data_IF_055652295816
#
_entry.id   IF_055652295816
#
_cell.length_a   1.000
_cell.length_b   1.000
_cell.length_c   1.000
_cell.angle_alpha   90.00
_cell.angle_beta   90.00
_cell.angle_gamma   90.00
#
_symmetry.space_group_name_H-M   'P 1'
#
loop_
_entity.id
_entity.type
_entity.pdbx_description
1 polymer ?
#
# COMPACT_ATOMS: atom_id res chain seq x y z
N UNK A 1 -4.31 24.20 -12.35
CA UNK A 1 -4.65 23.62 -10.95
C UNK A 1 -5.12 22.44 -10.78
N UNK A 2 -6.64 22.13 -11.97
CA UNK A 2 -7.20 21.12 -11.87
C UNK A 2 -6.53 20.11 -12.26
N UNK A 3 -5.45 20.04 -13.03
CA UNK A 3 -4.85 18.65 -13.92
C UNK A 3 -4.02 18.30 -12.76
N UNK A 4 -3.61 19.02 -11.47
CA UNK A 4 -2.85 18.39 -10.38
C UNK A 4 -3.48 17.83 -10.07
N UNK A 5 -5.11 18.18 -9.59
CA UNK A 5 -5.74 17.74 -8.76
C UNK A 5 -6.30 16.41 -8.55
N UNK A 6 -6.56 15.95 -9.84
CA UNK A 6 -6.65 14.04 -9.83
C UNK A 6 -5.39 13.17 -9.39
N UNK A 7 -4.08 13.81 -9.67
CA UNK A 7 -2.96 12.93 -9.52
C UNK A 7 -2.90 13.35 -7.40
N UNK A 8 -2.97 14.41 -7.16
CA UNK A 8 -2.85 14.69 -5.34
C UNK A 8 -4.20 13.75 -5.33
N UNK A 9 -5.43 13.56 -5.83
CA UNK A 9 -6.25 12.68 -5.35
C UNK A 9 -5.85 11.43 -5.05
N UNK A 10 -5.26 10.57 -6.19
CA UNK A 10 -4.74 9.66 -6.24
C UNK A 10 -3.76 9.41 -5.43
N UNK A 11 -2.79 10.26 -4.94
CA UNK A 11 -2.00 9.66 -3.97
C UNK A 11 -2.41 10.02 -2.57
N UNK A 12 -3.26 11.13 -2.41
CA UNK A 12 -4.08 10.91 -1.12
C UNK A 12 -4.86 9.83 -0.69
N UNK A 13 -5.67 9.15 -1.83
CA UNK A 13 -6.03 7.70 -1.39
C UNK A 13 -5.15 6.98 -1.17
N UNK A 14 -3.90 6.54 -2.00
CA UNK A 14 -3.13 5.35 -1.71
C UNK A 14 -2.53 5.82 -0.44
N UNK A 15 -2.11 7.41 0.03
CA UNK A 15 -1.10 7.29 1.34
C UNK A 15 -2.35 7.48 2.58
N UNK A 16 -3.41 7.16 2.45
CA UNK A 16 -4.70 7.31 3.05
C UNK A 16 -5.17 5.98 3.75
N UNK A 17 -4.83 4.76 2.50
CA UNK A 17 -4.91 3.48 2.63
C UNK A 17 -3.21 3.31 3.35
N UNK A 18 -2.33 3.31 2.85
CA UNK A 18 -1.02 2.61 3.01
C UNK A 18 -0.21 3.12 4.54
N UNK A 19 -0.77 4.12 4.55
CA UNK A 19 -0.08 5.20 5.87
C UNK A 19 -0.52 4.20 7.29
N UNK A 20 -1.81 3.93 7.80
CA UNK A 20 -2.84 3.59 8.71
C UNK A 20 -2.43 1.78 8.35
N UNK A 21 -1.99 1.08 7.70
CA UNK A 21 -1.50 -0.31 7.43
C UNK A 21 0.32 -0.33 7.78
N UNK A 22 0.75 0.25 7.35
CA UNK A 22 2.12 0.51 7.95
C UNK A 22 2.45 0.86 9.61
N UNK A 23 1.39 1.95 9.80
CA UNK A 23 1.34 1.87 11.38
C UNK A 23 0.75 1.26 12.28
N UNK A 24 -0.08 -0.33 11.79
CA UNK A 24 -0.30 -1.32 12.23
C UNK A 24 -0.07 -2.35 12.21
N UNK A 25 1.51 -2.39 11.21
CA UNK A 25 2.65 -3.04 11.13
C UNK A 25 3.66 -2.87 11.67
N UNK A 26 4.00 -1.58 12.11
CA UNK A 26 4.98 -1.53 12.80
C UNK A 26 4.63 -1.71 14.29
N UNK A 27 6.23 -2.59 14.76
CA UNK A 27 6.53 -2.64 15.90
C UNK A 27 6.13 -2.31 17.45
N UNK A 28 5.14 -2.92 18.17
CA UNK A 28 5.06 -2.23 19.25
C UNK A 28 5.24 -3.03 20.45
N UNK A 29 4.98 -2.54 21.25
CA UNK A 29 5.58 -3.01 22.64
C UNK A 29 4.59 -4.07 23.22
N UNK A 30 4.51 -5.23 23.37
CA UNK A 30 3.53 -6.40 23.51
C UNK A 30 2.40 -5.52 24.69
N UNK A 31 1.01 -5.33 24.14
CA UNK A 31 0.22 -4.38 24.74
C UNK A 31 -0.48 -5.38 26.32
N UNK A 32 -0.75 -6.08 25.93
CA UNK A 32 -1.09 -6.96 27.32
C UNK A 32 -0.67 -8.41 27.38
N UNK A 33 -0.03 -9.47 28.18
CA UNK A 33 -0.14 -11.00 27.96
C UNK A 33 -1.53 -11.44 28.16
N UNK A 34 -1.52 -12.58 27.05
CA UNK A 34 -3.15 -13.29 26.80
C UNK A 34 -3.81 -13.86 28.10
N UNK A 35 -4.39 -12.93 28.66
CA UNK A 35 -5.32 -13.09 29.86
C UNK A 35 -6.33 -14.47 29.39
N UNK A 36 -6.07 -15.54 29.09
CA UNK A 36 -7.10 -17.05 29.01
C UNK A 36 -7.72 -16.79 28.28
N UNK A 37 -7.04 -17.44 26.83
CA UNK A 37 -7.17 -17.85 25.51
C UNK A 37 -6.02 -17.85 24.23
N UNK A 38 -5.75 -19.34 23.90
CA UNK A 38 -4.69 -19.38 23.18
C UNK A 38 -5.63 -19.22 21.63
N UNK A 39 -5.77 -17.46 21.45
CA UNK A 39 -6.24 -17.05 19.99
C UNK A 39 -5.09 -16.59 19.50
N UNK A 40 -4.43 -17.36 17.90
CA UNK A 40 -3.55 -16.76 17.30
C UNK A 40 -4.00 -15.51 16.78
N UNK A 41 -2.18 -14.32 17.10
CA UNK A 41 -2.80 -13.31 16.00
C UNK A 41 -2.55 -13.37 14.82
N UNK A 42 -3.71 -12.99 14.16
CA UNK A 42 -3.33 -13.57 12.86
C UNK A 42 -3.31 -12.16 12.22
N UNK A 43 -3.31 -10.71 12.77
CA UNK A 43 -3.28 -9.39 12.40
C UNK A 43 -2.24 -8.85 11.57
N UNK A 44 -0.94 -9.48 11.51
CA UNK A 44 0.57 -9.19 10.83
C UNK A 44 0.06 -9.98 9.32
N UNK A 45 -0.26 -11.06 9.66
CA UNK A 45 -0.57 -11.75 8.48
C UNK A 45 -1.29 -10.95 7.54
N UNK A 46 -2.67 -10.74 8.12
CA UNK A 46 -4.02 -10.49 7.41
C UNK A 46 -3.63 -8.67 6.88
N UNK A 47 -2.94 -7.99 7.76
CA UNK A 47 -2.45 -6.44 7.67
C UNK A 47 -1.09 -6.66 6.08
N UNK A 48 -0.09 -7.61 6.58
CA UNK A 48 1.02 -7.83 5.58
C UNK A 48 0.15 -8.01 4.38
N UNK A 49 -0.80 -8.93 4.45
CA UNK A 49 -1.34 -9.59 2.64
C UNK A 49 -2.41 -8.21 2.62
N UNK A 50 -2.94 -7.48 2.93
CA UNK A 50 -4.15 -6.92 2.69
C UNK A 50 -2.47 -5.56 2.07
N UNK A 51 -1.71 -4.85 2.80
CA UNK A 51 -0.73 -3.98 2.31
C UNK A 51 -0.70 -4.54 1.00
N UNK A 52 0.38 -5.69 0.78
CA UNK A 52 0.74 -5.92 -0.71
C UNK A 52 -0.54 -6.22 -1.78
N UNK A 53 -1.42 -6.63 -1.45
CA UNK A 53 -2.66 -6.82 -2.13
C UNK A 53 -2.89 -5.98 -3.05
N UNK A 54 -3.29 -4.69 -2.01
CA UNK A 54 -3.87 -3.19 -2.19
C UNK A 54 -2.44 -2.68 -3.16
N UNK A 55 -1.21 -2.12 -2.85
CA UNK A 55 0.07 -2.02 -3.09
C UNK A 55 0.27 -2.74 -4.53
N UNK A 56 0.05 -3.79 -4.59
CA UNK A 56 0.04 -4.67 -5.94
C UNK A 56 -0.93 -4.58 -7.16
N UNK A 57 -2.01 -4.41 -6.92
CA UNK A 57 -3.14 -4.06 -7.66
C UNK A 57 -3.22 -2.56 -7.84
N UNK A 58 -3.01 -1.38 -7.10
CA UNK A 58 -2.81 -0.35 -6.99
C UNK A 58 -1.76 -0.10 -8.54
N UNK A 59 -0.36 -0.48 -8.11
CA UNK A 59 0.47 -0.17 -9.32
C UNK A 59 -0.02 -0.37 -10.74
N UNK A 60 -0.90 -1.98 -10.54
CA UNK A 60 -1.21 -2.40 -11.79
C UNK A 60 -2.28 -1.66 -12.42
N UNK A 61 -3.45 -1.06 -12.06
CA UNK A 61 -4.17 -0.43 -12.23
C UNK A 61 -3.75 1.18 -12.84
N UNK A 62 -2.85 1.60 -12.05
CA UNK A 62 -1.78 2.78 -12.53
C UNK A 62 -1.12 2.69 -13.75
N UNK A 63 -0.75 1.63 -13.63
CA UNK A 63 0.48 1.43 -15.40
C UNK A 63 -0.74 0.95 -16.58
N UNK A 64 -1.73 0.37 -16.50
CA UNK A 64 -2.69 0.08 -17.27
C UNK A 64 -3.51 1.52 -17.82
N UNK A 65 -3.53 2.38 -16.52
CA UNK A 65 -4.30 3.73 -16.93
C UNK A 65 -3.13 4.78 -17.73
N UNK A 66 -1.88 4.52 -17.27
CA UNK A 66 -0.53 5.14 -18.27
C UNK A 66 -0.80 4.77 -19.62
N UNK A 67 -0.74 3.75 -19.81
CA UNK A 67 -0.73 2.65 -21.35
C UNK A 67 -2.17 3.22 -21.65
N UNK A 68 -2.84 3.48 -21.43
CA UNK A 68 -4.31 3.60 -22.16
C UNK A 68 -3.92 5.14 -22.20
N UNK A 69 -3.15 6.23 -21.60
CA UNK A 69 -3.01 7.69 -21.97
C UNK A 69 -1.83 8.34 -23.09
N UNK A 70 -3.18 8.95 -24.51
CA UNK A 70 -2.35 9.72 -25.08
C UNK A 70 -1.51 10.80 -24.99
N UNK A 71 -1.74 11.29 -23.62
CA UNK A 71 -1.24 12.81 -23.27
C UNK A 71 0.04 12.03 -22.82
N UNK A 72 1.24 12.82 -23.12
CA UNK A 72 2.60 12.15 -22.43
C UNK A 72 2.25 12.84 -21.12
N UNK A 73 2.22 13.91 -20.54
CA UNK A 73 1.97 14.70 -19.44
C UNK A 73 1.52 13.89 -18.29
N UNK A 74 0.09 13.73 -19.21
CA UNK A 74 -0.87 12.71 -18.08
C UNK A 74 -0.25 10.98 -17.72
N UNK A 75 0.11 10.72 -18.77
CA UNK A 75 1.06 9.03 -18.91
C UNK A 75 1.79 8.82 -17.71
N UNK A 76 2.66 9.90 -17.89
CA UNK A 76 4.27 10.25 -16.74
C UNK A 76 3.61 10.21 -15.20
N UNK A 77 2.42 11.07 -14.93
CA UNK A 77 1.87 11.20 -13.76
C UNK A 77 1.32 9.41 -13.38
N UNK A 78 0.91 8.66 -14.21
CA UNK A 78 0.06 7.44 -13.65
C UNK A 78 0.80 6.63 -13.74
N UNK A 79 2.01 7.13 -14.42
CA UNK A 79 3.59 6.22 -13.99
C UNK A 79 4.55 6.32 -13.38
N UNK A 80 4.01 7.54 -12.62
CA UNK A 80 4.59 8.05 -11.18
C UNK A 80 3.72 7.29 -10.26
N UNK A 81 2.36 7.34 -10.19
CA UNK A 81 1.55 6.28 -9.64
C UNK A 81 1.81 5.26 -9.42
N UNK A 82 2.32 4.80 -10.54
CA UNK A 82 2.59 3.07 -10.35
C UNK A 82 4.13 3.04 -9.87
N UNK A 83 5.12 3.98 -10.10
CA UNK A 83 6.33 3.70 -9.17
C UNK A 83 6.08 4.34 -7.78
N UNK A 84 5.38 4.57 -7.31
CA UNK A 84 5.35 5.30 -5.94
C UNK A 84 4.37 3.52 -5.10
N UNK A 85 3.58 3.32 -6.06
CA UNK A 85 2.82 2.01 -5.60
C UNK A 85 3.87 0.59 -5.58
N UNK A 86 4.65 0.34 -6.25
CA UNK A 86 5.71 -0.87 -6.72
C UNK A 86 6.29 -0.35 -6.05
N UNK A 87 7.38 0.75 -5.13
CA UNK A 87 8.23 0.81 -4.48
C UNK A 87 7.83 0.57 -3.10
N UNK A 88 6.68 1.13 -2.75
CA UNK A 88 5.56 0.84 -1.28
C UNK A 88 5.56 -0.33 -1.11
N UNK A 89 4.93 -1.39 -2.15
CA UNK A 89 5.06 -2.71 -2.67
C UNK A 89 6.39 -3.74 -2.04
N UNK A 90 7.31 -3.21 -2.75
CA UNK A 90 8.51 -4.11 -2.47
C UNK A 90 9.00 -3.66 -1.21
N UNK A 91 9.10 -2.27 -1.04
CA UNK A 91 9.52 -2.28 0.30
C UNK A 91 8.30 -2.68 1.73
N UNK A 92 7.52 -2.83 1.72
CA UNK A 92 6.21 -3.35 2.07
C UNK A 92 6.66 -5.27 2.44
N UNK A 93 7.06 -5.56 1.22
CA UNK A 93 6.93 -7.11 1.11
C UNK A 93 8.68 -7.48 1.56
N UNK A 94 9.59 -6.54 2.14
CA UNK A 94 11.47 -6.64 2.72
C UNK A 94 10.80 -6.37 3.94
N UNK A 95 10.15 -4.97 4.57
CA UNK A 95 9.93 -4.86 5.56
C UNK A 95 9.24 -6.01 6.70
N UNK A 96 7.63 -6.57 6.08
CA UNK A 96 6.23 -7.18 7.17
C UNK A 96 6.23 -8.51 5.92
N UNK A 97 7.28 -9.29 5.08
CA UNK A 97 6.86 -10.41 4.28
C UNK A 97 7.06 -11.55 5.05
N UNK A 98 7.44 -10.96 6.58
CA UNK A 98 8.12 -12.33 7.02
C UNK A 98 6.38 -12.77 8.08
N UNK A 99 5.77 -11.71 7.93
CA UNK A 99 4.18 -11.88 8.44
C UNK A 99 3.60 -12.87 7.50
N UNK A 100 4.21 -13.77 6.74
CA UNK A 100 3.62 -14.14 6.09
C UNK A 100 3.43 -16.06 6.10
N UNK A 101 4.80 -16.44 6.85
CA UNK A 101 5.19 -17.50 7.61
C UNK A 101 4.87 -17.95 9.04
#
# INVERSE_FOLDING_TARGET
MLKDRRFLIWLAVFALVTVPHVALLWPRSPEYPSIGGGGYDLSGFVYTLALLAFTGIWSLIALLVAFGRNEAMAARRAYWLAGIGAATFVAAAIAFGHNLH
#
